data_IF_981122680797
#
_entry.id   IF_981122680797
#
_cell.length_a   1.000
_cell.length_b   1.000
_cell.length_c   1.000
_cell.angle_alpha   90.00
_cell.angle_beta   90.00
_cell.angle_gamma   90.00
#
_symmetry.space_group_name_H-M   'P 1'
#
loop_
_entity.id
_entity.type
_entity.pdbx_description
1 polymer ?
#
# COMPACT_ATOMS: atom_id res chain seq x y z
N UNK A 1 -17.91 9.02 -10.44
CA UNK A 1 -16.80 9.87 -10.74
C UNK A 1 -15.46 8.95 -10.39
N UNK A 2 -14.73 9.17 -11.41
CA UNK A 2 -13.88 8.91 -11.55
C UNK A 2 -12.61 9.29 -10.46
N UNK A 3 -12.20 8.20 -9.42
CA UNK A 3 -11.27 8.44 -8.87
C UNK A 3 -9.77 8.00 -9.57
N UNK A 4 -9.00 8.16 -10.74
CA UNK A 4 -8.46 7.31 -11.18
C UNK A 4 -6.84 7.88 -11.36
N UNK A 5 -6.74 9.00 -11.18
CA UNK A 5 -5.45 9.83 -11.54
C UNK A 5 -4.89 9.85 -10.28
N UNK A 6 -5.35 10.35 -9.28
CA UNK A 6 -4.77 10.76 -7.80
C UNK A 6 -4.23 9.82 -7.35
N UNK A 7 -4.76 8.73 -7.23
CA UNK A 7 -4.84 7.79 -5.96
C UNK A 7 -2.86 7.11 -6.69
N UNK A 8 -3.01 6.87 -7.91
CA UNK A 8 -1.45 6.69 -8.57
C UNK A 8 -0.72 7.68 -8.19
N UNK A 9 -0.57 8.64 -8.38
CA UNK A 9 0.26 9.04 -7.96
C UNK A 9 0.97 9.55 -6.81
N UNK A 10 0.12 9.24 -5.65
CA UNK A 10 0.53 8.95 -4.33
C UNK A 10 1.44 7.49 -4.38
N UNK A 11 1.59 6.64 -5.16
CA UNK A 11 2.31 5.75 -5.03
C UNK A 11 3.31 5.05 -6.07
N UNK A 12 3.57 6.39 -7.01
CA UNK A 12 4.38 6.70 -8.05
C UNK A 12 5.65 7.43 -7.41
N UNK A 13 5.60 8.28 -6.59
CA UNK A 13 6.15 8.98 -5.46
C UNK A 13 6.80 8.28 -4.35
N UNK A 14 6.86 6.94 -4.43
CA UNK A 14 7.71 6.03 -3.38
C UNK A 14 8.88 5.58 -3.81
N UNK A 15 10.13 6.16 -3.88
CA UNK A 15 11.31 5.71 -4.15
C UNK A 15 11.44 4.03 -3.43
N UNK A 16 10.86 2.76 -4.32
CA UNK A 16 11.20 1.63 -3.68
C UNK A 16 12.65 0.95 -3.97
N UNK A 17 13.24 0.14 -3.19
CA UNK A 17 14.74 -0.44 -3.17
C UNK A 17 14.11 -1.87 -4.17
N UNK A 18 13.99 -1.94 -5.62
CA UNK A 18 13.67 -3.01 -6.44
C UNK A 18 15.38 -3.38 -6.65
N UNK A 19 15.89 -4.20 -7.00
CA UNK A 19 17.40 -5.21 -6.86
C UNK A 19 16.89 -6.77 -7.71
N UNK A 20 18.05 -7.40 -7.95
CA UNK A 20 17.69 -8.91 -8.62
C UNK A 20 17.33 -9.82 -7.77
N UNK A 21 17.56 -9.17 -6.04
CA UNK A 21 17.59 -10.25 -5.18
C UNK A 21 16.42 -9.55 -4.02
N UNK A 22 15.73 -8.25 -4.37
CA UNK A 22 14.66 -7.76 -3.68
C UNK A 22 13.91 -7.41 -4.53
N UNK A 23 12.16 -8.02 -4.58
CA UNK A 23 10.87 -6.89 -5.26
C UNK A 23 10.46 -6.31 -4.25
N UNK A 24 9.87 -4.88 -4.36
CA UNK A 24 9.36 -4.21 -3.60
C UNK A 24 7.78 -3.52 -4.70
N UNK A 25 6.81 -3.55 -3.93
CA UNK A 25 5.35 -2.79 -3.98
C UNK A 25 4.98 -2.03 -3.18
N UNK A 26 4.60 -0.38 -3.21
CA UNK A 26 3.80 0.34 -3.07
C UNK A 26 2.58 0.14 -2.89
N UNK A 27 1.71 0.02 -2.43
CA UNK A 27 -0.10 -0.10 -2.69
C UNK A 27 -0.73 1.17 -1.81
N UNK A 28 -1.91 1.68 -2.19
CA UNK A 28 -2.74 2.39 -1.70
C UNK A 28 -3.71 1.67 -0.94
N UNK A 29 -4.27 1.13 0.22
CA UNK A 29 -5.72 0.45 0.42
C UNK A 29 -6.31 1.36 1.07
N UNK A 30 -7.93 1.56 1.06
CA UNK A 30 -9.00 1.45 1.28
C UNK A 30 -9.29 1.13 3.07
N UNK A 31 -10.09 1.57 3.73
CA UNK A 31 -10.58 0.98 4.92
C UNK A 31 -10.64 -0.02 5.18
N UNK A 32 -11.17 -0.63 4.07
CA UNK A 32 -11.16 -2.80 3.69
C UNK A 32 -10.11 -3.40 3.11
N UNK A 33 -9.21 -2.79 3.13
CA UNK A 33 -7.74 -3.17 2.67
C UNK A 33 -7.71 -3.77 1.08
N UNK A 34 -8.81 -3.28 0.26
CA UNK A 34 -9.12 -3.04 -1.21
C UNK A 34 -7.63 -2.24 -1.67
N UNK A 35 -7.20 -2.53 -2.32
CA UNK A 35 -6.21 -2.20 -3.35
C UNK A 35 -6.79 -0.74 -4.21
N UNK A 36 -6.41 0.24 -4.08
CA UNK A 36 -7.32 1.38 -5.03
C UNK A 36 -5.98 1.93 -5.97
N UNK A 37 -4.59 1.61 -5.54
CA UNK A 37 -3.50 1.86 -6.24
C UNK A 37 -2.65 1.35 -6.18
N UNK A 38 -1.67 0.40 -7.18
CA UNK A 38 -0.21 -0.08 -6.96
C UNK A 38 0.48 0.25 -7.46
N UNK A 39 2.07 0.52 -7.51
CA UNK A 39 2.83 0.58 -8.28
C UNK A 39 3.65 -0.55 -9.44
N UNK A 40 2.95 -1.46 -9.19
CA UNK A 40 3.09 -1.83 -10.64
C UNK A 40 1.84 -2.28 -10.98
N UNK A 41 0.89 -1.68 -11.22
CA UNK A 41 -0.56 -1.56 -12.09
C UNK A 41 -1.55 -2.76 -11.33
N UNK A 42 -0.92 -3.90 -10.51
CA UNK A 42 -1.64 -5.48 -10.65
C UNK A 42 -2.60 -5.22 -9.57
N UNK A 43 -3.82 -5.96 -9.28
CA UNK A 43 -4.38 -6.24 -8.14
C UNK A 43 -5.27 -4.85 -8.08
N UNK A 44 -5.21 -3.90 -8.83
CA UNK A 44 -6.30 -2.55 -8.56
C UNK A 44 -7.69 -2.87 -8.67
N UNK A 45 -8.53 -2.26 -7.91
CA UNK A 45 -9.51 -2.84 -7.60
C UNK A 45 -10.28 -4.20 -7.75
N UNK A 46 -9.44 -5.45 -7.41
CA UNK A 46 -9.54 -6.63 -6.98
C UNK A 46 -9.68 -7.44 -6.11
N UNK A 47 -7.70 -6.82 -5.88
CA UNK A 47 -7.32 -7.31 -4.55
C UNK A 47 -7.56 -6.80 -3.33
N UNK A 48 -7.73 -7.54 -2.34
CA UNK A 48 -7.69 -7.02 -0.81
C UNK A 48 -6.25 -7.61 -0.28
N UNK A 49 -5.55 -6.53 0.38
CA UNK A 49 -4.55 -7.34 1.39
C UNK A 49 -5.48 -6.92 3.16
N UNK A 50 -5.08 -7.95 3.54
CA UNK A 50 -5.40 -8.32 4.92
C UNK A 50 -4.63 -7.84 5.70
N UNK A 51 -4.57 -6.19 6.04
CA UNK A 51 -3.38 -5.24 6.73
C UNK A 51 -3.37 -5.91 8.04
N UNK A 52 -2.33 -6.05 8.76
CA UNK A 52 -2.75 -6.13 10.54
C UNK A 52 -1.76 -5.35 10.75
N UNK A 53 -2.57 -4.01 11.50
CA UNK A 53 -2.53 -2.58 11.90
C UNK A 53 -2.44 -3.36 13.37
N UNK A 54 -2.86 -4.12 13.90
CA UNK A 54 -2.92 -4.15 15.31
C UNK A 54 -3.16 -2.62 16.04
N UNK A 55 -4.32 -2.00 15.43
CA UNK A 55 -5.09 -0.61 15.79
C UNK A 55 -3.68 0.35 15.67
N UNK A 56 -2.59 0.68 15.13
CA UNK A 56 -1.50 1.68 15.60
C UNK A 56 -1.91 2.17 13.65
N UNK A 57 -1.46 3.28 13.74
CA UNK A 57 -1.80 4.28 12.65
C UNK A 57 -0.18 3.67 11.51
N UNK A 58 1.25 3.33 12.23
CA UNK A 58 1.98 3.36 11.41
C UNK A 58 2.42 1.51 12.23
N UNK A 59 3.29 0.84 11.08
CA UNK A 59 4.22 -0.27 11.79
C UNK A 59 4.74 -1.13 10.47
N UNK A 60 5.26 -2.10 11.38
CA UNK A 60 5.76 -2.89 9.94
C UNK A 60 5.65 -4.52 10.55
N UNK A 61 5.22 -5.73 9.64
CA UNK A 61 5.68 -7.33 10.21
C UNK A 61 6.20 -7.67 9.14
N UNK A 62 6.51 -9.12 9.43
CA UNK A 62 7.27 -10.28 8.19
C UNK A 62 6.29 -11.41 8.60
N UNK A 63 5.82 -11.86 6.94
CA UNK A 63 4.96 -12.58 6.98
C UNK A 63 5.71 -14.08 7.17
N UNK A 64 5.08 -15.71 7.16
CA UNK A 64 6.16 -16.06 7.14
C UNK A 64 6.65 -16.90 6.11
N UNK A 65 6.39 -16.45 4.71
CA UNK A 65 7.20 -16.41 3.27
C UNK A 65 8.83 -15.44 3.70
N UNK A 66 9.18 -14.84 4.85
CA UNK A 66 9.57 -13.80 4.80
C UNK A 66 9.23 -12.39 4.07
N UNK A 67 8.46 -11.88 3.35
CA UNK A 67 7.69 -10.47 3.35
C UNK A 67 7.44 -9.96 3.95
N UNK A 68 8.13 -8.85 4.15
CA UNK A 68 7.92 -7.53 5.39
C UNK A 68 6.97 -6.44 4.34
N UNK A 69 6.16 -6.14 5.50
CA UNK A 69 5.08 -5.34 5.13
C UNK A 69 5.70 -3.98 6.53
N UNK A 70 5.48 -3.16 5.71
CA UNK A 70 5.25 -1.63 6.49
C UNK A 70 4.08 -0.68 6.12
N UNK A 71 3.36 -0.22 6.94
CA UNK A 71 2.06 0.83 6.60
C UNK A 71 2.20 1.72 7.43
N UNK A 72 1.69 2.71 7.01
CA UNK A 72 1.37 3.86 7.51
C UNK A 72 -0.30 4.44 7.17
N UNK A 73 -1.39 4.85 8.06
CA UNK A 73 -2.53 5.91 7.79
C UNK A 73 -2.32 6.63 7.73
N UNK A 74 -2.87 6.74 6.06
CA UNK A 74 -2.89 8.02 5.58
C UNK A 74 -4.12 9.18 6.22
N UNK A 75 -3.32 10.12 6.49
CA UNK A 75 -4.51 11.67 7.16
C UNK A 75 -5.61 11.84 5.50
N UNK A 76 -5.33 11.08 5.12
CA UNK A 76 -5.90 11.72 3.34
C UNK A 76 -5.84 13.13 3.25
N UNK A 77 -5.41 12.77 1.41
CA UNK A 77 -5.16 14.07 0.96
C UNK A 77 -6.64 14.58 0.22
N UNK A 78 -6.18 16.20 0.37
CA UNK A 78 -7.08 16.99 0.27
C UNK A 78 -8.81 16.78 0.61
N UNK A 79 -9.65 15.94 -0.25
CA UNK A 79 -11.34 16.01 -0.04
C UNK A 79 -10.95 14.36 0.46
N UNK A 80 -10.05 13.34 0.78
CA UNK A 80 -9.97 12.34 1.12
C UNK A 80 -9.84 12.36 2.75
N UNK A 81 -9.67 13.49 3.74
CA UNK A 81 -9.20 13.08 4.98
C UNK A 81 -10.17 12.36 5.76
N UNK A 82 -9.59 11.47 6.61
CA UNK A 82 -10.77 10.76 7.28
C UNK A 82 -11.26 8.97 7.31
N UNK A 83 -11.19 9.00 5.75
CA UNK A 83 -11.55 7.94 5.01
C UNK A 83 -10.93 6.78 5.38
N UNK A 84 -9.80 6.22 6.51
CA UNK A 84 -9.34 5.15 6.94
C UNK A 84 -7.84 4.52 5.92
N UNK A 85 -7.48 5.52 5.19
CA UNK A 85 -7.16 4.67 3.59
C UNK A 85 -5.51 4.64 4.40
N UNK A 86 -4.43 3.23 4.26
CA UNK A 86 -3.81 3.38 4.20
C UNK A 86 -2.83 3.15 3.11
N UNK A 87 -1.07 3.74 3.27
CA UNK A 87 0.32 3.18 2.53
C UNK A 87 0.23 1.85 2.87
N UNK A 88 0.77 1.43 2.06
CA UNK A 88 1.33 -0.08 2.10
C UNK A 88 2.65 -0.55 1.38
N UNK A 89 3.76 -0.55 2.02
CA UNK A 89 5.10 -1.08 0.98
C UNK A 89 4.70 -2.93 1.58
N UNK A 90 5.54 -4.05 0.77
CA UNK A 90 6.02 -5.24 0.55
C UNK A 90 6.81 -5.18 0.02
N UNK A 91 7.13 -5.63 0.91
CA UNK A 91 9.26 -6.22 -0.14
C UNK A 91 9.23 -7.86 0.28
N UNK A 92 9.82 -8.39 -0.88
CA UNK A 92 10.03 -9.83 -1.14
C UNK A 92 11.38 -10.32 -2.04
N UNK A 93 12.09 -10.86 -0.51
CA UNK A 93 13.29 -11.78 -1.70
C UNK A 93 12.64 -12.85 -2.46
N UNK A 94 13.83 -12.56 -3.06
CA UNK A 94 13.48 -13.68 -4.58
C UNK A 94 13.87 -14.91 -4.79
#
# INVERSE_FOLDING_TARGET
MTGGPQARSIVEGVRLEDSDEVTSRALLLDAKGRVLAASDDRGVLQERVDLKTNGQDAGHYTLSDGTVIGFHRTPGYETYKGLGWYGCVMQKTL
#
